data_IF_422978073576
#
_entry.id   IF_422978073576
#
_cell.length_a   1.000
_cell.length_b   1.000
_cell.length_c   1.000
_cell.angle_alpha   90.00
_cell.angle_beta   90.00
_cell.angle_gamma   90.00
#
_symmetry.space_group_name_H-M   'P 1'
#
loop_
_entity.id
_entity.type
_entity.pdbx_description
1 polymer ?
#
# COMPACT_ATOMS: atom_id res chain seq x y z
N UNK A 1 -16.18 -23.31 -12.42
CA UNK A 1 -15.31 -21.95 -12.19
C UNK A 1 -15.13 -22.00 -10.74
N UNK A 2 -13.90 -22.55 -9.65
CA UNK A 2 -14.22 -22.11 -8.51
C UNK A 2 -14.03 -20.27 -8.51
N UNK A 3 -14.85 -20.13 -7.68
CA UNK A 3 -14.58 -18.43 -7.12
C UNK A 3 -13.53 -18.70 -5.82
N UNK A 4 -12.59 -17.88 -6.50
CA UNK A 4 -11.07 -17.48 -5.57
C UNK A 4 -11.70 -16.75 -4.95
N UNK A 5 -11.51 -17.13 -3.78
CA UNK A 5 -12.05 -16.14 -2.57
C UNK A 5 -10.70 -15.08 -2.72
N UNK A 6 -10.73 -14.36 -2.73
CA UNK A 6 -9.58 -13.55 -2.42
C UNK A 6 -9.50 -13.18 -0.42
N UNK A 7 -10.26 -13.94 0.07
CA UNK A 7 -10.32 -13.70 1.56
C UNK A 7 -9.33 -15.04 2.00
N UNK A 8 -8.62 -15.17 2.83
CA UNK A 8 -7.49 -16.32 3.30
C UNK A 8 -8.33 -16.68 4.19
N UNK A 9 -7.29 -18.42 4.40
CA UNK A 9 -8.40 -19.00 4.84
C UNK A 9 -8.51 -18.35 6.57
N UNK A 10 -9.44 -18.98 7.12
CA UNK A 10 -10.19 -18.06 8.19
C UNK A 10 -8.79 -18.29 9.47
N UNK A 11 -7.98 -19.29 9.66
CA UNK A 11 -6.91 -19.23 10.75
C UNK A 11 -6.06 -17.77 10.18
N UNK A 12 -6.11 -17.94 8.71
CA UNK A 12 -5.02 -16.77 8.43
C UNK A 12 -5.57 -15.32 8.14
N UNK A 13 -7.20 -15.13 8.21
CA UNK A 13 -7.96 -14.19 8.25
C UNK A 13 -7.81 -13.51 9.85
N UNK A 14 -7.41 -13.91 10.73
CA UNK A 14 -7.55 -13.92 11.86
C UNK A 14 -6.22 -13.42 12.49
N UNK A 15 -5.21 -13.63 12.24
CA UNK A 15 -3.62 -13.50 12.20
C UNK A 15 -3.76 -12.02 11.35
N UNK A 16 -4.15 -12.09 10.32
CA UNK A 16 -4.36 -10.93 9.19
C UNK A 16 -4.46 -9.30 10.30
N UNK A 17 -6.06 -10.08 10.82
CA UNK A 17 -6.79 -8.86 11.37
C UNK A 17 -5.87 -8.28 13.04
N UNK A 18 -5.34 -9.32 13.78
CA UNK A 18 -4.69 -8.84 14.43
C UNK A 18 -3.19 -8.24 14.41
N UNK A 19 -2.23 -8.83 13.03
CA UNK A 19 -1.83 -7.80 12.31
C UNK A 19 -1.70 -6.48 12.22
N UNK A 20 -2.73 -6.09 11.56
CA UNK A 20 -3.16 -4.89 11.02
C UNK A 20 -3.51 -4.18 12.32
N UNK A 21 -4.41 -4.40 13.44
CA UNK A 21 -4.42 -3.57 14.57
C UNK A 21 -3.27 -3.31 15.38
N UNK A 22 -2.30 -4.38 15.08
CA UNK A 22 -1.46 -4.22 16.38
C UNK A 22 -0.06 -3.34 15.70
N UNK A 23 0.08 -3.50 14.06
CA UNK A 23 0.89 -2.68 13.01
C UNK A 23 0.55 -1.01 13.12
N UNK A 24 -0.96 -0.99 12.90
CA UNK A 24 -1.60 0.51 13.22
C UNK A 24 -1.29 0.80 14.66
N UNK A 25 -1.67 0.26 15.74
CA UNK A 25 -1.70 0.86 16.78
C UNK A 25 -0.18 1.03 17.42
N UNK A 26 0.83 0.24 16.60
CA UNK A 26 2.32 0.70 17.18
C UNK A 26 2.74 1.54 15.98
N UNK A 27 2.10 2.01 14.83
CA UNK A 27 2.74 3.09 14.19
C UNK A 27 2.05 4.54 14.52
N UNK A 28 0.73 4.24 15.22
CA UNK A 28 0.06 5.62 15.55
C UNK A 28 1.14 5.53 17.04
N UNK A 29 1.42 5.09 17.56
CA UNK A 29 2.21 5.19 19.04
C UNK A 29 3.07 5.82 18.52
N UNK A 30 4.10 5.52 17.59
CA UNK A 30 5.08 6.01 17.28
C UNK A 30 4.89 6.96 16.59
N UNK A 31 4.11 7.60 16.00
CA UNK A 31 3.66 8.79 15.54
C UNK A 31 3.48 10.04 16.40
N UNK A 32 2.18 9.75 17.19
CA UNK A 32 1.80 10.73 18.06
C UNK A 32 2.34 10.71 19.17
N UNK A 33 3.26 9.48 19.72
CA UNK A 33 4.02 10.15 21.22
C UNK A 33 5.08 9.88 20.70
N UNK A 34 5.88 9.56 19.56
CA UNK A 34 7.33 9.67 19.49
C UNK A 34 7.85 10.90 18.54
N UNK A 35 7.02 11.25 17.62
CA UNK A 35 7.38 12.18 16.22
C UNK A 35 6.59 12.94 16.65
N UNK A 36 5.43 13.33 16.51
CA UNK A 36 4.02 15.01 16.16
C UNK A 36 5.12 15.90 17.73
N UNK A 37 5.23 15.34 18.75
CA UNK A 37 5.40 16.17 19.77
C UNK A 37 6.53 16.57 19.83
N UNK A 38 7.35 16.30 19.19
CA UNK A 38 8.74 16.98 19.08
C UNK A 38 9.45 17.69 17.73
N UNK A 39 8.67 16.49 16.43
CA UNK A 39 9.11 17.01 15.73
C UNK A 39 7.53 17.97 14.48
N UNK A 40 6.48 17.25 15.00
CA UNK A 40 4.96 17.61 14.41
C UNK A 40 4.85 18.47 14.54
N UNK A 41 5.26 18.91 16.03
CA UNK A 41 4.71 20.54 16.66
C UNK A 41 5.26 21.77 15.79
N UNK A 42 6.85 21.62 15.67
CA UNK A 42 7.76 22.03 15.26
C UNK A 42 7.10 22.21 13.85
N UNK A 43 7.15 21.50 12.83
CA UNK A 43 6.86 21.16 12.01
C UNK A 43 5.33 22.17 10.91
N UNK A 44 4.49 21.82 12.01
CA UNK A 44 3.05 22.87 11.80
C UNK A 44 3.26 24.12 11.86
N UNK A 45 3.86 24.56 13.11
CA UNK A 45 4.13 25.65 13.28
C UNK A 45 5.17 26.59 11.80
N UNK A 46 6.03 26.31 11.54
CA UNK A 46 7.27 26.34 10.72
C UNK A 46 6.71 26.43 9.35
N UNK A 47 5.34 25.69 8.95
CA UNK A 47 4.74 25.69 8.00
C UNK A 47 3.67 26.49 7.71
N UNK A 48 3.20 27.09 8.71
CA UNK A 48 1.83 27.83 8.83
C UNK A 48 2.42 29.61 8.65
N UNK A 49 4.09 29.56 9.19
CA UNK A 49 4.34 31.12 8.82
C UNK A 49 5.50 30.91 7.10
N UNK A 50 4.87 29.90 6.34
CA UNK A 50 5.64 29.13 5.25
C UNK A 50 7.12 29.14 5.35
N UNK A 51 7.87 28.96 6.38
CA UNK A 51 9.34 28.18 6.18
C UNK A 51 9.21 27.10 5.70
N UNK A 52 8.66 26.27 5.90
CA UNK A 52 8.17 24.81 5.45
C UNK A 52 7.66 24.45 4.34
N UNK A 53 8.47 23.59 2.93
CA UNK A 53 7.86 24.19 1.83
C UNK A 53 6.67 22.83 2.30
N UNK A 54 5.25 22.83 1.08
CA UNK A 54 4.22 22.22 1.26
C UNK A 54 4.45 20.65 0.79
N UNK A 55 5.42 21.07 -0.33
CA UNK A 55 6.10 19.26 -0.43
C UNK A 55 6.47 18.30 0.40
N UNK A 56 6.83 18.96 1.50
CA UNK A 56 7.13 17.77 2.71
C UNK A 56 6.09 17.79 4.07
N UNK A 57 5.21 19.01 3.88
CA UNK A 57 4.25 19.22 4.83
C UNK A 57 3.39 18.27 4.29
N UNK A 58 2.97 17.86 3.12
CA UNK A 58 1.55 17.19 2.92
C UNK A 58 1.47 15.94 3.04
N UNK A 59 3.36 15.30 2.62
CA UNK A 59 3.58 13.95 3.31
C UNK A 59 3.66 13.67 4.45
N UNK A 60 3.76 14.33 5.29
CA UNK A 60 3.88 14.49 7.01
C UNK A 60 2.58 14.31 7.82
N UNK A 61 1.85 15.31 6.74
CA UNK A 61 0.18 14.60 7.33
C UNK A 61 0.04 13.84 6.44
N UNK A 62 0.28 13.38 5.29
CA UNK A 62 -0.26 11.53 5.35
C UNK A 62 0.28 10.54 5.70
N UNK A 63 1.65 11.00 6.57
CA UNK A 63 1.77 9.70 7.67
C UNK A 63 1.31 10.02 8.96
N UNK A 64 0.44 10.64 9.35
CA UNK A 64 -0.49 10.75 10.08
C UNK A 64 -1.56 10.34 9.40
N UNK A 65 -2.10 11.02 8.49
CA UNK A 65 -3.56 10.56 8.19
C UNK A 65 -4.26 9.67 7.75
N UNK A 66 -3.01 9.01 7.05
CA UNK A 66 -3.39 7.52 6.28
C UNK A 66 -3.64 6.43 7.47
N UNK A 67 -2.18 6.30 8.26
CA UNK A 67 -2.92 5.18 9.21
C UNK A 67 -4.02 5.26 9.92
N UNK A 68 -4.43 6.57 10.72
CA UNK A 68 -5.18 7.09 11.73
C UNK A 68 -6.65 6.64 10.55
N UNK A 69 -6.74 7.64 9.52
CA UNK A 69 -8.33 6.92 8.34
C UNK A 69 -8.26 5.57 8.35
N UNK A 70 -6.94 4.65 7.85
CA UNK A 70 -7.26 3.17 7.70
C UNK A 70 -7.44 2.72 8.96
N UNK A 71 -7.31 3.00 10.15
CA UNK A 71 -7.77 2.33 11.43
C UNK A 71 -9.18 2.25 11.67
N UNK A 72 -9.66 3.91 11.46
CA UNK A 72 -10.91 4.21 11.67
C UNK A 72 -12.13 3.72 10.96
N UNK A 73 -10.98 3.74 9.44
CA UNK A 73 -12.44 2.47 8.35
C UNK A 73 -12.11 1.33 8.51
N UNK A 74 -11.27 0.42 9.54
CA UNK A 74 -10.84 -0.57 9.73
C UNK A 74 -12.10 -1.26 11.10
N UNK A 75 -12.36 -0.16 11.79
CA UNK A 75 -13.29 0.15 12.86
C UNK A 75 -14.80 0.27 12.57
N UNK A 76 -14.91 0.98 11.33
CA UNK A 76 -15.97 1.00 10.37
C UNK A 76 -16.50 -0.09 9.97
N UNK A 77 -15.31 -0.81 9.48
CA UNK A 77 -15.81 -1.75 8.03
C UNK A 77 -16.58 -3.26 8.88
N UNK A 78 -16.58 -3.13 10.45
CA UNK A 78 -17.28 -4.09 10.88
C UNK A 78 -18.72 -4.02 10.78
N UNK A 79 -19.20 -2.76 9.98
CA UNK A 79 -20.57 -2.08 10.68
C UNK A 79 -21.39 -1.98 9.48
N UNK A 80 -20.50 -1.35 8.05
CA UNK A 80 -21.28 -1.08 6.61
C UNK A 80 -20.54 -1.27 5.64
N UNK A 81 -19.15 -1.00 5.84
CA UNK A 81 -17.90 -1.51 4.61
C UNK A 81 -17.59 -3.05 4.72
N UNK A 82 -18.67 -3.64 4.57
CA UNK A 82 -19.07 -4.98 4.97
C UNK A 82 -18.14 -6.39 3.72
N UNK A 83 -17.44 -5.44 2.72
CA UNK A 83 -17.26 -6.21 1.55
C UNK A 83 -15.59 -6.11 1.64
N UNK A 84 -15.07 -5.24 2.31
CA UNK A 84 -13.11 -5.05 2.49
C UNK A 84 -12.53 -5.87 3.68
N UNK A 85 -12.01 -6.74 3.23
CA UNK A 85 -10.63 -7.38 4.09
C UNK A 85 -10.18 -6.34 4.80
N UNK A 86 -9.59 -6.18 6.34
CA UNK A 86 -8.63 -5.57 6.72
C UNK A 86 -7.08 -6.00 6.14
N UNK A 87 -6.35 -7.20 5.82
CA UNK A 87 -5.85 -7.76 4.72
C UNK A 87 -5.84 -6.15 3.31
N UNK A 88 -7.08 -6.30 2.37
CA UNK A 88 -7.22 -5.70 1.52
C UNK A 88 -7.02 -3.97 1.58
N UNK A 89 -7.78 -3.65 2.96
CA UNK A 89 -7.38 -1.97 3.61
C UNK A 89 -5.85 -1.87 3.48
N UNK A 90 -5.51 -2.81 4.06
CA UNK A 90 -3.61 -2.23 4.74
C UNK A 90 -3.10 -2.39 2.98
N UNK A 91 -3.18 -3.62 2.48
CA UNK A 91 -2.05 -3.40 1.28
C UNK A 91 -2.55 -2.73 -0.05
N UNK A 92 -3.37 -2.59 -0.49
CA UNK A 92 -4.07 -1.53 -1.28
C UNK A 92 -4.35 -0.46 -1.30
N UNK A 93 -4.68 -0.02 -0.05
CA UNK A 93 -4.40 1.37 0.30
C UNK A 93 -3.84 1.87 1.62
N UNK A 94 -3.52 1.89 2.73
CA UNK A 94 -3.02 1.96 3.38
C UNK A 94 -0.84 1.95 3.23
N UNK A 95 -0.84 0.36 2.87
CA UNK A 95 0.85 0.11 2.37
C UNK A 95 1.04 1.37 1.27
N UNK A 96 0.63 1.20 0.42
CA UNK A 96 1.08 2.39 -1.34
C UNK A 96 1.06 3.46 -0.62
N UNK A 97 -0.38 4.32 0.07
CA UNK A 97 0.05 6.11 0.61
C UNK A 97 1.13 5.92 1.37
N UNK A 98 1.20 5.10 2.05
CA UNK A 98 2.38 5.37 3.46
C UNK A 98 3.38 5.20 2.67
N UNK A 99 3.62 4.46 1.51
CA UNK A 99 5.02 4.17 1.16
C UNK A 99 5.34 5.17 0.48
N UNK A 100 4.49 5.93 -0.41
CA UNK A 100 4.38 7.41 -1.19
C UNK A 100 5.07 8.51 -0.33
N UNK A 101 4.10 8.54 0.94
CA UNK A 101 4.42 9.30 1.79
C UNK A 101 5.67 9.36 2.96
N UNK A 102 6.44 7.82 2.93
CA UNK A 102 7.88 7.95 3.37
C UNK A 102 8.74 8.47 2.33
N UNK A 103 8.67 7.74 0.94
CA UNK A 103 9.84 8.26 0.18
C UNK A 103 9.71 9.85 -0.42
N UNK A 104 8.93 10.68 -0.07
CA UNK A 104 8.88 11.71 -0.17
C UNK A 104 9.06 12.35 1.00
N UNK A 105 8.87 11.95 2.33
CA UNK A 105 9.58 12.64 3.43
C UNK A 105 10.47 12.17 3.79
N UNK A 106 10.91 11.04 3.33
CA UNK A 106 12.93 10.33 4.15
C UNK A 106 13.62 10.73 3.28
N UNK A 107 13.32 10.03 1.88
CA UNK A 107 14.06 9.48 0.64
C UNK A 107 14.39 10.31 -0.75
N UNK A 108 13.33 11.25 -1.15
CA UNK A 108 13.13 12.00 -2.08
C UNK A 108 13.38 13.33 -1.35
N UNK A 109 14.94 14.32 -1.14
CA UNK A 109 14.67 15.60 -0.79
C UNK A 109 14.05 16.49 -1.81
N UNK A 110 14.62 15.92 -3.38
CA UNK A 110 14.68 16.97 -4.32
C UNK A 110 13.81 16.16 -5.43
N UNK A 111 12.64 16.83 -6.16
CA UNK A 111 12.01 16.22 -6.77
C UNK A 111 12.43 16.16 -8.25
N UNK A 112 13.33 15.11 -9.04
CA UNK A 112 12.86 14.74 -9.96
C UNK A 112 11.65 14.97 -11.02
N UNK A 113 11.68 15.80 -12.34
CA UNK A 113 10.49 14.73 -12.93
C UNK A 113 10.26 13.55 -12.79
N UNK A 114 11.11 12.27 -12.86
CA UNK A 114 10.74 10.82 -12.83
C UNK A 114 10.50 10.51 -11.47
N UNK A 115 10.74 11.11 -10.81
CA UNK A 115 10.40 10.91 -8.82
C UNK A 115 8.79 11.40 -8.92
N UNK A 116 8.71 12.81 -9.55
CA UNK A 116 7.17 12.99 -9.67
C UNK A 116 6.23 12.59 -10.11
N UNK A 117 6.91 12.18 -11.58
CA UNK A 117 5.78 11.09 -12.18
C UNK A 117 5.80 9.62 -11.39
N UNK A 118 6.71 8.88 -10.90
CA UNK A 118 6.29 7.91 -10.09
C UNK A 118 5.24 8.32 -8.89
N UNK A 119 5.07 9.41 -7.84
CA UNK A 119 4.68 9.74 -7.15
C UNK A 119 3.38 9.52 -7.55
N UNK A 120 2.75 10.72 -8.54
CA UNK A 120 1.57 11.28 -9.08
C UNK A 120 1.15 9.53 -9.53
N UNK A 121 1.82 8.90 -10.24
CA UNK A 121 1.36 7.61 -11.18
C UNK A 121 0.97 6.67 -9.86
N UNK A 122 1.93 6.39 -8.89
CA UNK A 122 1.34 5.50 -7.71
C UNK A 122 0.20 6.07 -6.87
N UNK A 123 -0.12 7.72 -6.63
CA UNK A 123 -1.01 8.45 -6.28
C UNK A 123 -2.42 8.10 -6.82
N UNK A 124 -2.54 8.60 -8.11
CA UNK A 124 -3.43 7.79 -8.88
C UNK A 124 -4.00 6.86 -9.39
N UNK A 125 -3.09 5.59 -9.48
CA UNK A 125 -3.19 4.25 -8.97
C UNK A 125 -3.60 3.54 -7.64
N UNK A 126 -3.64 4.12 -6.75
CA UNK A 126 -3.79 3.70 -5.46
C UNK A 126 -5.34 4.40 -5.30
N UNK A 127 -5.80 5.70 -5.96
CA UNK A 127 -7.31 5.85 -6.16
C UNK A 127 -8.20 5.50 -6.72
N UNK A 128 -7.71 5.19 -7.98
CA UNK A 128 -8.30 4.51 -9.00
C UNK A 128 -8.68 2.73 -8.57
N UNK A 129 -7.40 2.11 -7.83
CA UNK A 129 -7.70 0.38 -6.93
C UNK A 129 -8.77 1.21 -5.77
N UNK A 130 -8.42 1.64 -5.12
CA UNK A 130 -9.18 1.99 -3.31
C UNK A 130 -10.88 2.33 -3.94
N UNK A 131 -11.21 3.15 -4.84
CA UNK A 131 -12.52 3.21 -5.92
C UNK A 131 -12.99 1.87 -6.69
N UNK A 132 -12.35 1.14 -6.93
CA UNK A 132 -12.56 -0.38 -7.43
C UNK A 132 -12.99 -1.06 -6.12
N UNK A 133 -12.01 -1.52 -5.38
CA UNK A 133 -12.22 -2.01 -3.84
C UNK A 133 -13.71 -1.43 -3.02
N UNK A 134 -14.18 -0.82 -3.40
CA UNK A 134 -15.29 0.23 -2.50
C UNK A 134 -16.65 -0.20 -3.33
N UNK A 135 -16.66 0.14 -4.59
CA UNK A 135 -17.55 0.03 -5.33
C UNK A 135 -17.26 -1.47 -6.34
N UNK A 136 -16.72 -1.60 -6.73
CA UNK A 136 -16.61 -2.47 -7.85
C UNK A 136 -16.63 -4.33 -7.59
N UNK A 137 -16.35 -4.79 -6.12
CA UNK A 137 -16.03 -6.16 -5.97
C UNK A 137 -17.23 -7.15 -6.78
N UNK A 138 -18.32 -6.63 -6.54
CA UNK A 138 -19.64 -8.24 -7.12
C UNK A 138 -20.08 -7.68 -7.79
N UNK A 139 -19.80 -6.55 -8.81
CA UNK A 139 -20.74 -6.68 -9.84
C UNK A 139 -19.39 -6.86 -11.33
N UNK A 140 -19.80 -8.08 -11.78
CA UNK A 140 -19.15 -8.76 -12.78
C UNK A 140 -19.27 -7.82 -14.06
N UNK A 141 -20.37 -6.84 -14.21
CA UNK A 141 -21.02 -5.85 -15.29
C UNK A 141 -20.30 -4.35 -15.13
N UNK A 142 -19.96 -4.46 -13.92
CA UNK A 142 -19.31 -2.79 -13.38
C UNK A 142 -17.38 -3.23 -13.27
N UNK A 143 -16.91 -4.14 -14.19
CA UNK A 143 -15.33 -3.76 -14.69
C UNK A 143 -15.55 -2.21 -15.55
N UNK A 144 -14.59 -1.49 -15.10
CA UNK A 144 -14.40 -0.39 -16.31
C UNK A 144 -12.68 -0.36 -16.94
N UNK A 145 -12.23 0.14 -17.91
CA UNK A 145 -11.34 0.13 -18.45
C UNK A 145 -10.28 0.85 -17.46
N UNK A 146 -10.76 1.82 -16.61
CA UNK A 146 -10.00 2.72 -15.43
C UNK A 146 -9.63 1.99 -14.77
N UNK A 147 -10.39 0.99 -14.25
CA UNK A 147 -9.80 0.18 -13.03
C UNK A 147 -8.65 -0.87 -13.18
N UNK A 148 -9.10 -1.28 -14.66
CA UNK A 148 -7.71 -2.33 -15.28
C UNK A 148 -6.18 -1.34 -15.21
N UNK A 149 -6.38 0.10 -15.91
CA UNK A 149 -5.28 0.67 -15.91
C UNK A 149 -4.87 0.74 -14.70
N UNK A 150 -5.08 1.20 -13.65
CA UNK A 150 -4.88 1.58 -12.17
C UNK A 150 -4.25 0.20 -11.51
N UNK A 151 -5.20 -0.62 -11.76
CA UNK A 151 -4.55 -1.86 -11.57
C UNK A 151 -3.05 -2.46 -12.23
N UNK A 152 -3.10 -2.31 -13.23
CA UNK A 152 -1.70 -2.73 -14.13
C UNK A 152 -0.63 -1.80 -13.60
N UNK A 153 -0.92 -0.66 -13.61
CA UNK A 153 0.30 0.10 -12.62
C UNK A 153 0.70 0.10 -11.91
N UNK A 154 -0.62 -0.28 -10.36
CA UNK A 154 0.16 -0.62 -9.36
C UNK A 154 1.07 -2.46 -9.19
N UNK A 155 0.35 -3.18 -10.25
CA UNK A 155 1.05 -4.06 -9.86
C UNK A 155 2.63 -4.22 -10.58
N UNK A 156 2.61 -3.23 -11.54
CA UNK A 156 3.90 -3.11 -12.37
C UNK A 156 4.66 -2.53 -11.58
N UNK A 157 4.15 -1.04 -10.26
CA UNK A 157 4.79 -0.40 -9.16
C UNK A 157 5.49 -1.81 -8.22
N UNK A 158 4.74 -3.18 -8.25
CA UNK A 158 4.88 -3.80 -7.00
C UNK A 158 5.44 -4.69 -7.62
N UNK A 159 5.67 -5.70 -8.48
CA UNK A 159 6.83 -5.76 -9.25
C UNK A 159 8.23 -5.08 -9.23
N UNK A 160 8.27 -4.00 -9.73
CA UNK A 160 9.68 -2.96 -9.07
C UNK A 160 9.96 -2.86 -7.73
N UNK A 161 9.35 -2.75 -7.15
CA UNK A 161 9.77 -3.04 -5.64
C UNK A 161 9.95 -4.01 -5.01
N UNK A 162 9.12 -5.18 -5.29
CA UNK A 162 9.63 -6.82 -5.30
C UNK A 162 11.13 -7.24 -5.99
N UNK A 163 11.15 -6.84 -7.00
CA UNK A 163 12.90 -6.66 -7.43
C UNK A 163 13.75 -5.77 -6.82
N UNK A 164 13.41 -4.94 -6.11
CA UNK A 164 14.55 -4.00 -5.44
C UNK A 164 14.73 -4.72 -3.92
N UNK A 165 13.36 -5.23 -3.08
CA UNK A 165 13.27 -6.00 -1.67
C UNK A 165 14.52 -7.00 -2.01
N UNK A 166 14.31 -8.44 -3.47
CA UNK A 166 14.91 -9.43 -3.80
C UNK A 166 16.01 -9.22 -3.25
N UNK A 167 17.02 -7.91 -4.09
CA UNK A 167 18.36 -7.57 -4.62
C UNK A 167 18.78 -7.40 -2.92
N UNK A 168 18.15 -7.49 -2.27
CA UNK A 168 18.89 -7.19 -0.68
C UNK A 168 18.36 -8.06 0.10
N UNK A 169 17.71 -9.44 0.00
CA UNK A 169 17.47 -10.18 0.42
C UNK A 169 18.54 -11.05 1.14
N UNK A 170 19.66 -11.41 0.01
CA UNK A 170 21.15 -11.57 0.45
C UNK A 170 21.40 -11.18 1.39
N UNK A 171 22.07 -9.81 1.51
CA UNK A 171 22.65 -9.28 2.62
C UNK A 171 21.88 -9.07 4.24
N UNK A 172 20.26 -9.33 4.10
CA UNK A 172 19.69 -8.85 4.85
C UNK A 172 19.97 -10.32 5.73
N UNK A 173 19.51 -11.41 5.36
CA UNK A 173 19.59 -12.59 5.77
C UNK A 173 20.70 -13.14 6.42
N UNK A 174 21.81 -12.98 5.60
CA UNK A 174 23.79 -12.63 6.16
C UNK A 174 23.46 -12.24 7.66
N UNK A 175 22.35 -10.67 7.62
CA UNK A 175 23.09 -10.06 8.50
C UNK A 175 22.01 -10.58 10.15
N UNK A 176 20.79 -10.98 9.88
CA UNK A 176 19.68 -11.53 10.82
C UNK A 176 20.52 -12.69 11.38
N UNK A 177 21.34 -13.67 10.11
CA UNK A 177 21.67 -14.90 10.95
C UNK A 177 23.30 -14.87 11.63
N UNK A 178 23.74 -13.72 11.29
CA UNK A 178 25.00 -12.75 12.10
C UNK A 178 24.65 -12.42 13.68
N UNK A 179 23.25 -11.83 13.37
CA UNK A 179 23.04 -11.11 15.08
C UNK A 179 21.70 -11.68 15.28
N UNK A 180 20.95 -12.73 15.19
CA UNK A 180 20.07 -13.18 15.58
C UNK A 180 19.93 -13.02 17.00
N UNK A 181 20.52 -13.76 18.20
CA UNK A 181 20.36 -12.90 19.45
C UNK A 181 20.45 -11.72 20.16
N UNK A 182 21.19 -11.32 19.26
CA UNK A 182 20.81 -9.78 19.49
C UNK A 182 19.72 -9.23 19.26
N UNK A 183 19.22 -9.44 17.72
CA UNK A 183 18.23 -9.06 17.01
C UNK A 183 16.70 -9.72 18.08
N UNK A 184 17.09 -10.94 18.64
CA UNK A 184 15.65 -10.90 19.37
C UNK A 184 15.25 -10.47 20.56
N UNK A 185 16.68 -10.44 21.57
CA UNK A 185 16.37 -9.34 22.49
C UNK A 185 16.12 -7.77 22.51
N UNK A 186 16.21 -7.78 21.19
CA UNK A 186 15.94 -5.31 20.70
C UNK A 186 14.47 -5.59 20.42
N UNK A 187 14.37 -7.10 19.93
CA UNK A 187 12.61 -7.09 19.10
C UNK A 187 11.76 -7.20 20.12
N UNK A 188 12.37 -7.99 21.53
CA UNK A 188 11.15 -7.62 22.40
C UNK A 188 11.18 -6.19 23.27
N UNK A 189 12.47 -5.48 23.23
CA UNK A 189 13.11 -4.50 23.99
C UNK A 189 11.57 -3.17 23.23
N UNK A 190 12.10 -3.12 21.80
CA UNK A 190 11.65 -2.48 20.55
C UNK A 190 10.41 -2.83 20.00
N UNK A 191 9.23 -3.94 20.82
CA UNK A 191 8.58 -4.43 20.09
C UNK A 191 7.67 -3.43 19.04
N UNK A 192 7.60 -2.16 19.24
CA UNK A 192 6.38 -1.53 18.21
C UNK A 192 7.30 -1.42 16.71
N UNK A 193 8.48 -0.72 17.08
CA UNK A 193 9.69 -0.50 15.91
C UNK A 193 9.63 -1.65 15.20
N UNK A 194 9.97 -3.06 15.63
CA UNK A 194 10.37 -3.80 14.93
C UNK A 194 8.91 -5.10 14.34
N UNK A 195 7.75 -4.87 14.76
CA UNK A 195 6.48 -4.71 14.41
C UNK A 195 6.85 -3.28 13.13
N UNK A 196 6.79 -2.39 13.03
CA UNK A 196 6.62 -1.73 12.02
C UNK A 196 7.67 -1.79 10.81
N UNK A 197 9.41 -2.03 11.21
CA UNK A 197 10.21 -2.65 10.38
C UNK A 197 9.44 -3.73 9.49
N UNK A 198 9.33 -4.76 10.48
CA UNK A 198 8.47 -5.88 9.83
C UNK A 198 7.51 -5.71 8.93
N UNK A 199 6.90 -4.98 9.38
CA UNK A 199 5.36 -5.10 8.77
C UNK A 199 5.55 -3.75 6.95
N UNK A 200 6.80 -3.00 7.14
CA UNK A 200 7.36 -2.22 5.83
C UNK A 200 8.01 -3.20 4.83
N UNK A 201 8.75 -4.15 5.21
CA UNK A 201 9.42 -4.86 4.70
C UNK A 201 8.44 -5.90 4.07
N UNK A 202 7.47 -6.30 4.74
CA UNK A 202 6.35 -6.83 3.84
C UNK A 202 5.49 -6.76 2.55
N UNK A 203 5.53 -4.98 3.11
CA UNK A 203 4.90 -4.43 1.67
C UNK A 203 4.90 -4.55 0.16
N UNK A 204 5.97 -4.52 -0.05
CA UNK A 204 6.21 -4.96 -1.67
C UNK A 204 5.75 -6.43 -1.76
N UNK A 205 5.59 -7.30 -0.92
CA UNK A 205 4.89 -9.21 -1.62
C UNK A 205 3.56 -9.13 -0.92
N UNK A 206 2.63 -8.28 0.04
CA UNK A 206 1.44 -7.82 -0.14
C UNK A 206 0.97 -7.44 -0.74
N UNK A 207 1.77 -6.46 -1.52
CA UNK A 207 0.89 -5.78 -2.62
C UNK A 207 1.14 -6.01 -3.72
N UNK A 208 2.11 -6.11 -4.04
CA UNK A 208 2.33 -7.93 -5.74
C UNK A 208 0.45 -8.92 -5.18
N UNK A 209 1.05 -9.64 -4.18
CA UNK A 209 -0.59 -10.31 -3.99
C UNK A 209 -1.25 -9.79 -3.98
N UNK A 210 -1.93 -9.17 -3.77
CA UNK A 210 -3.12 -8.26 -3.43
C UNK A 210 -3.66 -7.79 -5.32
N UNK A 211 -2.87 -7.32 -5.64
CA UNK A 211 -2.87 -6.24 -7.18
C UNK A 211 -2.88 -7.33 -7.82
N UNK A 212 -1.84 -8.36 -7.98
CA UNK A 212 -1.89 -9.43 -8.71
C UNK A 212 -3.11 -9.95 -8.63
N UNK A 213 -4.03 -10.19 -7.96
CA UNK A 213 -4.91 -11.05 -7.85
C UNK A 213 -6.42 -10.03 -7.93
N UNK A 214 -6.34 -9.29 -7.54
CA UNK A 214 -7.26 -8.05 -8.07
C UNK A 214 -7.05 -7.62 -10.00
N UNK A 215 -6.11 -7.51 -10.28
CA UNK A 215 -5.12 -7.21 -11.68
C UNK A 215 -5.93 -8.81 -12.55
N UNK A 216 -5.75 -9.98 -12.18
CA UNK A 216 -6.87 -11.77 -12.62
C UNK A 216 -7.83 -11.38 -12.61
N UNK A 217 -8.68 -10.79 -11.84
CA UNK A 217 -10.17 -10.77 -11.77
C UNK A 217 -10.77 -9.97 -12.44
N UNK A 218 -10.18 -8.85 -12.54
CA UNK A 218 -10.24 -7.58 -13.63
C UNK A 218 -10.06 -7.77 -15.26
N UNK A 219 -9.31 -8.96 -15.38
CA UNK A 219 -9.23 -8.75 -16.51
C UNK A 219 -9.87 -10.01 -17.18
N UNK A 220 -10.43 -11.05 -16.27
CA UNK A 220 -10.98 -11.82 -16.43
C UNK A 220 -12.51 -11.51 -16.69
N UNK A 221 -13.10 -10.42 -15.96
CA UNK A 221 -14.29 -9.68 -16.07
C UNK A 221 -14.24 -9.05 -17.40
N UNK A 222 -13.30 -7.61 -17.88
CA UNK A 222 -13.29 -7.16 -19.21
C UNK A 222 -12.94 -8.28 -20.24
N UNK A 223 -12.22 -9.48 -20.32
CA UNK A 223 -12.21 -10.25 -20.90
C UNK A 223 -13.63 -10.90 -21.61
N UNK A 224 -14.92 -11.02 -20.39
CA UNK A 224 -15.95 -11.40 -20.68
C UNK A 224 -16.88 -10.81 -21.26
N UNK A 225 -16.52 -9.35 -20.91
CA UNK A 225 -17.50 -7.91 -21.52
C UNK A 225 -16.91 -7.50 -22.55
N UNK A 226 -15.64 -7.87 -23.08
CA UNK A 226 -15.23 -6.93 -24.73
C UNK A 226 -14.37 -8.00 -25.81
N UNK A 227 -14.68 -8.85 -25.18
CA UNK A 227 -13.91 -10.15 -25.75
C UNK A 227 -12.34 -10.27 -25.54
N UNK A 228 -11.82 -11.20 -25.70
CA UNK A 228 -10.39 -11.69 -25.75
C UNK A 228 -9.03 -10.33 -26.65
N UNK A 229 -9.44 -10.52 -28.04
CA UNK A 229 -8.87 -9.43 -28.21
C UNK A 229 -8.73 -8.27 -28.00
N UNK A 230 -9.84 -7.44 -27.72
CA UNK A 230 -9.35 -5.96 -27.43
C UNK A 230 -8.47 -6.02 -25.73
N UNK A 231 -9.40 -6.66 -25.05
CA UNK A 231 -8.43 -7.17 -23.50
C UNK A 231 -6.99 -7.60 -24.09
N UNK A 232 -6.53 -8.17 -24.51
CA UNK A 232 -4.97 -8.30 -24.94
C UNK A 232 -4.51 -7.16 -25.46
N UNK A 233 -5.10 -6.30 -26.19
CA UNK A 233 -4.81 -4.87 -27.03
C UNK A 233 -4.82 -3.67 -25.68
N UNK A 234 -5.74 -3.58 -24.83
CA UNK A 234 -5.07 -3.29 -23.43
C UNK A 234 -4.46 -3.50 -22.35
N UNK A 235 -4.03 -4.58 -22.44
CA UNK A 235 -2.93 -5.13 -21.25
C UNK A 235 -1.40 -4.96 -21.52
N UNK A 236 -1.60 -5.76 -23.18
CA UNK A 236 -0.13 -5.29 -23.78
C UNK A 236 0.07 -4.06 -23.84
N UNK A 237 -0.34 -3.06 -23.87
CA UNK A 237 0.07 -1.41 -24.58
C UNK A 237 -0.20 -1.41 -25.75
N UNK A 238 -0.67 -2.28 -26.39
CA UNK A 238 -0.92 -1.96 -28.13
C UNK A 238 -2.53 -1.30 -28.56
N UNK A 239 -2.91 -0.86 -27.61
CA UNK A 239 -4.49 -0.46 -27.82
C UNK A 239 -4.08 1.10 -27.99
N UNK A 240 -2.72 1.64 -27.48
CA UNK A 240 -2.23 3.24 -27.50
C UNK A 240 -1.82 3.36 -28.70
N UNK A 241 -1.52 2.32 -29.54
CA UNK A 241 -0.58 2.13 -30.80
C UNK A 241 -1.33 2.41 -31.84
N UNK A 242 -2.66 2.36 -31.71
CA UNK A 242 -3.85 1.94 -32.95
C UNK A 242 -4.85 2.82 -33.01
N UNK A 243 -4.81 4.17 -32.00
CA UNK A 243 -6.19 4.67 -32.21
C UNK A 243 -5.82 6.02 -32.69
#
# INVERSE_FOLDING_TARGET
MSSISLTPKKSLTLLFNIFFWIFNASLLLVIYVGVLPFLGMALISDAAIGQVPLNFFIPFLGLIGVPTGCAIAGLKSNKKIASLSLFQLFYAVEAPLLLICLLRFFVLRDLTPASSFLLVTGLISTIATTHWLVKGRDSKTKANLWHLMGLSLMLLLSIYLVAIALFFIPPFLQFIVTYLPIILVYSLIMFPLTLLVGGLGSLPFGMLWVFGQGWRKTVQAVTLKYGIPKTAALVSGLAIAGS
#
